data_IF_949777341682
#
_entry.id   IF_949777341682
#
_cell.length_a   1.000
_cell.length_b   1.000
_cell.length_c   1.000
_cell.angle_alpha   90.00
_cell.angle_beta   90.00
_cell.angle_gamma   90.00
#
_symmetry.space_group_name_H-M   'P 1'
#
loop_
_entity.id
_entity.type
_entity.pdbx_description
1 polymer ?
#
# COMPACT_ATOMS: atom_id res chain seq x y z
N UNK A 1 -12.19 15.06 15.92
CA UNK A 1 -12.54 13.80 15.28
C UNK A 1 -10.83 13.75 15.37
N UNK A 2 -10.90 12.24 15.79
CA UNK A 2 -9.36 11.54 16.31
C UNK A 2 -8.97 10.85 15.17
N UNK A 3 -7.88 11.64 14.71
CA UNK A 3 -7.26 10.62 13.31
C UNK A 3 -6.92 9.37 13.99
N UNK A 4 -7.24 8.56 13.69
CA UNK A 4 -6.74 7.21 13.65
C UNK A 4 -5.01 7.04 13.01
N UNK A 5 -4.23 6.90 13.70
CA UNK A 5 -2.75 6.62 13.19
C UNK A 5 -2.83 5.50 12.55
N UNK A 6 -3.49 5.26 11.11
CA UNK A 6 -3.39 4.12 10.15
C UNK A 6 -1.78 4.45 9.17
N UNK A 7 -0.77 3.26 9.06
CA UNK A 7 -0.04 3.43 8.61
C UNK A 7 0.33 2.25 7.51
N UNK A 8 -0.15 3.25 6.30
CA UNK A 8 -0.49 2.39 4.76
C UNK A 8 1.04 3.03 4.80
N UNK A 9 1.56 2.04 3.68
CA UNK A 9 2.66 1.90 2.70
C UNK A 9 2.29 2.32 1.70
N UNK A 10 3.18 3.12 0.66
CA UNK A 10 3.05 3.36 -0.86
C UNK A 10 4.57 3.72 -1.24
N UNK A 11 4.34 3.31 -2.25
CA UNK A 11 5.54 3.32 -3.62
C UNK A 11 4.75 4.70 -4.52
N UNK A 12 5.57 5.37 -4.77
CA UNK A 12 5.62 6.14 -5.28
C UNK A 12 5.79 6.17 -6.68
N UNK A 13 5.32 6.61 -7.81
CA UNK A 13 4.99 6.57 -9.22
C UNK A 13 5.26 7.80 -9.84
N UNK A 14 5.77 7.92 -11.60
CA UNK A 14 5.02 9.15 -12.04
C UNK A 14 4.03 9.93 -12.10
N UNK A 15 2.36 8.72 -12.04
CA UNK A 15 1.04 9.05 -11.88
C UNK A 15 1.01 9.52 -10.51
N UNK A 16 1.94 9.78 -9.16
CA UNK A 16 1.50 9.72 -7.97
C UNK A 16 1.71 8.47 -7.30
N UNK A 17 1.17 8.70 -6.04
CA UNK A 17 1.85 7.38 -4.95
C UNK A 17 0.32 6.10 -4.96
N UNK A 18 0.96 5.06 -4.97
CA UNK A 18 -0.09 3.71 -4.85
C UNK A 18 -0.02 2.98 -3.63
N UNK A 19 -0.67 2.30 -3.18
CA UNK A 19 -0.86 1.63 -2.04
C UNK A 19 0.06 0.29 -2.37
N UNK A 20 0.97 -0.48 -1.21
CA UNK A 20 0.94 -1.79 -1.75
C UNK A 20 0.28 -2.61 -0.60
N UNK A 21 -0.50 -1.95 0.20
CA UNK A 21 -1.65 -2.92 0.91
C UNK A 21 -3.32 -2.50 0.53
N UNK A 22 -3.76 -3.63 0.50
CA UNK A 22 -5.06 -3.26 0.52
C UNK A 22 -5.97 -3.45 1.52
N UNK A 23 -5.76 -3.42 2.80
CA UNK A 23 -6.39 -3.23 4.69
C UNK A 23 -5.20 -2.61 5.13
N UNK A 24 -5.65 -2.29 6.13
CA UNK A 24 -4.63 -1.38 7.22
C UNK A 24 -5.29 -1.79 8.63
N UNK A 25 -4.93 -2.45 9.31
CA UNK A 25 -5.22 -2.48 10.85
C UNK A 25 -4.76 -1.13 11.50
N UNK A 26 -5.44 -0.47 12.14
CA UNK A 26 -5.45 1.59 12.92
C UNK A 26 -6.28 0.76 13.91
N UNK A 27 -5.20 1.38 15.18
CA UNK A 27 -5.25 1.70 16.19
C UNK A 27 -6.41 2.24 16.76
N UNK A 28 -7.76 2.00 17.26
CA UNK A 28 -8.39 2.41 17.85
C UNK A 28 -8.73 3.24 18.54
N UNK A 29 -9.93 4.29 18.57
CA UNK A 29 -9.43 5.57 19.68
C UNK A 29 -9.85 5.60 21.20
N UNK A 30 -10.39 3.96 21.36
CA UNK A 30 -10.69 3.28 22.44
C UNK A 30 -9.62 2.25 22.74
N UNK A 31 -8.71 2.09 23.69
CA UNK A 31 -8.25 1.24 24.86
C UNK A 31 -8.45 0.01 23.83
N UNK A 32 -7.63 -1.38 23.35
CA UNK A 32 -7.98 -2.72 22.53
C UNK A 32 -8.73 -2.70 21.15
N UNK A 33 -9.22 -1.94 20.82
CA UNK A 33 -9.90 -2.25 19.63
C UNK A 33 -9.24 -1.74 18.17
N UNK A 34 -9.29 -2.72 17.47
CA UNK A 34 -8.20 -2.08 16.02
C UNK A 34 -9.25 -1.63 15.22
N UNK A 35 -9.09 -1.18 14.52
CA UNK A 35 -9.90 -1.24 13.13
C UNK A 35 -9.86 -1.26 11.71
N UNK A 36 -10.16 -2.46 11.01
CA UNK A 36 -9.18 -2.54 9.74
C UNK A 36 -10.27 -1.69 8.70
N UNK A 37 -9.06 -1.11 7.90
CA UNK A 37 -9.43 -0.45 7.24
C UNK A 37 -9.43 -1.03 5.46
N UNK A 38 -10.30 -1.42 4.79
CA UNK A 38 -10.55 -2.57 3.10
C UNK A 38 -10.22 -1.12 2.27
N UNK A 39 -9.87 -1.50 1.27
CA UNK A 39 -9.75 -0.68 -0.15
C UNK A 39 -10.11 -1.41 -1.22
N UNK A 40 -10.84 -2.49 -1.44
CA UNK A 40 -11.57 -2.82 -2.16
C UNK A 40 -11.59 -2.03 -3.29
N UNK A 41 -11.53 -2.59 -4.91
CA UNK A 41 -11.77 -2.38 -6.15
C UNK A 41 -11.03 -1.04 -6.29
N UNK A 42 -9.80 -0.85 -5.29
CA UNK A 42 -8.71 0.22 -5.72
C UNK A 42 -7.49 -0.18 -6.29
N UNK A 43 -6.82 0.70 -6.86
CA UNK A 43 -5.32 0.24 -7.87
C UNK A 43 -4.19 -0.67 -6.26
N UNK A 44 -3.41 -1.22 -6.53
CA UNK A 44 -2.48 -1.67 -5.59
C UNK A 44 -1.69 -1.51 -6.21
N UNK A 45 -0.52 -1.54 -5.83
CA UNK A 45 1.41 -1.77 -6.24
C UNK A 45 1.69 -3.34 -5.86
N UNK A 46 1.56 -4.77 -5.97
CA UNK A 46 2.01 -6.24 -5.63
C UNK A 46 3.66 -5.84 -5.43
N UNK A 47 3.81 -5.21 -3.83
CA UNK A 47 4.93 -5.35 -3.81
C UNK A 47 4.86 -5.53 -1.91
N UNK A 48 5.55 -6.41 -1.19
CA UNK A 48 5.68 -6.71 -0.64
C UNK A 48 6.11 -6.17 0.82
N UNK A 49 5.72 -6.09 2.27
CA UNK A 49 6.07 -5.33 3.09
C UNK A 49 7.96 -5.53 3.01
N UNK A 50 8.08 -6.52 2.98
CA UNK A 50 9.26 -6.73 2.85
C UNK A 50 10.58 -5.95 1.82
N UNK A 51 10.02 -6.46 0.77
CA UNK A 51 10.32 -5.25 -0.32
C UNK A 51 10.35 -4.00 -0.46
N UNK A 52 9.12 -3.76 0.09
CA UNK A 52 9.13 -2.12 0.35
C UNK A 52 10.53 -1.82 1.47
N UNK A 53 10.45 -2.21 2.28
CA UNK A 53 11.71 -2.39 3.13
C UNK A 53 13.04 -2.23 2.30
N UNK A 54 13.21 -3.13 1.37
CA UNK A 54 14.62 -3.50 0.47
C UNK A 54 14.83 -2.49 -0.42
N UNK A 55 13.73 -1.96 -0.75
CA UNK A 55 13.29 -0.75 -2.06
C UNK A 55 14.42 1.14 -1.73
N UNK A 56 15.38 0.55 -2.23
CA UNK A 56 16.13 2.00 -1.81
C UNK A 56 15.33 3.35 -2.35
N UNK A 57 15.22 4.28 -1.79
CA UNK A 57 14.69 5.65 -1.30
C UNK A 57 15.10 6.69 -2.77
N UNK A 58 14.38 6.29 -3.77
CA UNK A 58 14.56 7.50 -5.04
C UNK A 58 15.30 6.16 -5.59
N UNK A 59 15.16 4.81 -5.84
CA UNK A 59 15.80 3.85 -6.66
C UNK A 59 14.57 3.12 -7.75
N UNK A 60 14.36 3.76 -8.51
CA UNK A 60 13.20 2.81 -9.62
C UNK A 60 13.32 1.61 -9.90
N UNK A 61 12.40 0.99 -9.59
CA UNK A 61 11.90 -0.54 -9.76
C UNK A 61 10.59 -0.41 -10.52
N UNK A 62 10.43 -2.08 -11.29
CA UNK A 62 9.26 -2.28 -12.03
C UNK A 62 8.48 -2.86 -11.21
N UNK A 63 7.17 -1.90 -11.07
CA UNK A 63 6.44 -3.02 -10.05
C UNK A 63 4.94 -2.97 -10.74
N UNK A 64 4.81 -4.91 -10.34
CA UNK A 64 3.50 -5.01 -11.21
C UNK A 64 2.21 -4.55 -10.72
N UNK A 65 1.02 -3.88 -11.35
CA UNK A 65 -0.18 -3.56 -10.92
C UNK A 65 -1.26 -4.81 -10.28
N UNK A 66 -1.85 -4.14 -9.78
CA UNK A 66 -3.08 -4.69 -9.28
C UNK A 66 -4.23 -4.42 -8.70
N UNK A 67 -5.13 -5.14 -8.45
CA UNK A 67 -6.72 -4.47 -7.89
C UNK A 67 -7.02 -5.39 -6.89
N UNK A 68 -7.28 -4.51 -5.41
CA UNK A 68 -7.41 -4.58 -4.46
C UNK A 68 -9.04 -5.34 -4.22
N UNK A 69 -8.79 -6.82 -3.74
CA UNK A 69 -10.39 -8.03 -3.72
C UNK A 69 -9.64 -8.35 -2.82
N UNK A 70 -10.63 -8.29 -1.52
CA UNK A 70 -10.94 -9.29 -0.13
C UNK A 70 -9.61 -9.06 0.26
N UNK A 71 -9.42 -7.76 0.60
CA UNK A 71 -8.39 -7.77 1.22
C UNK A 71 -7.03 -7.29 0.89
N UNK A 72 -6.91 -8.70 -0.27
CA UNK A 72 -5.61 -8.86 -0.89
C UNK A 72 -5.37 -8.01 -2.41
N UNK A 73 -3.97 -7.63 -2.76
CA UNK A 73 -3.69 -6.77 -3.59
C UNK A 73 -3.92 -8.25 -5.03
N UNK A 74 -4.96 -8.32 -5.66
CA UNK A 74 -4.95 -9.09 -7.18
C UNK A 74 -4.31 -8.67 -8.65
N UNK A 75 -3.30 -9.51 -8.63
CA UNK A 75 -2.38 -9.08 -9.77
C UNK A 75 -3.53 -8.74 -10.81
N UNK A 76 -2.85 -8.26 -11.49
CA UNK A 76 -2.86 -7.64 -13.23
C UNK A 76 -1.57 -7.57 -14.09
N UNK A 77 -1.67 -7.28 -14.75
CA UNK A 77 -0.64 -7.64 -16.13
C UNK A 77 -0.24 -6.06 -16.34
N UNK A 78 -0.33 -5.20 -16.16
CA UNK A 78 0.80 -3.68 -15.86
C UNK A 78 1.61 -3.41 -15.20
N UNK A 79 2.60 -3.07 -15.83
CA UNK A 79 3.80 -2.51 -14.90
C UNK A 79 3.95 -1.50 -14.96
N UNK A 80 4.61 -0.57 -13.90
CA UNK A 80 4.85 1.00 -13.61
C UNK A 80 6.07 1.25 -12.89
N UNK A 81 6.80 2.13 -13.58
CA UNK A 81 8.09 2.42 -12.49
C UNK A 81 7.55 2.89 -10.89
N UNK A 82 8.14 2.44 -10.40
CA UNK A 82 8.06 2.46 -8.76
C UNK A 82 9.34 2.99 -7.76
N UNK A 83 9.17 3.70 -6.63
CA UNK A 83 10.47 3.97 -5.66
C UNK A 83 9.85 4.25 -4.59
N UNK A 84 10.58 3.84 -3.79
CA UNK A 84 10.39 4.64 -2.03
C UNK A 84 10.79 5.99 -1.91
N UNK A 85 9.70 6.58 -1.19
CA UNK A 85 10.18 8.27 -1.19
C UNK A 85 10.87 8.09 0.12
N UNK A 86 11.37 8.65 0.95
CA UNK A 86 12.58 8.91 1.79
C UNK A 86 11.20 9.43 3.14
#
# INVERSE_FOLDING_TARGET
>A
QGRSNCSPLFVTTTRGTIRITCTNTCPGVESGKTSVVSYDNSECALVTSQEYGRMGNGVPHSCLLGTCSGGSCQQGNLRIDCWKLN
#
